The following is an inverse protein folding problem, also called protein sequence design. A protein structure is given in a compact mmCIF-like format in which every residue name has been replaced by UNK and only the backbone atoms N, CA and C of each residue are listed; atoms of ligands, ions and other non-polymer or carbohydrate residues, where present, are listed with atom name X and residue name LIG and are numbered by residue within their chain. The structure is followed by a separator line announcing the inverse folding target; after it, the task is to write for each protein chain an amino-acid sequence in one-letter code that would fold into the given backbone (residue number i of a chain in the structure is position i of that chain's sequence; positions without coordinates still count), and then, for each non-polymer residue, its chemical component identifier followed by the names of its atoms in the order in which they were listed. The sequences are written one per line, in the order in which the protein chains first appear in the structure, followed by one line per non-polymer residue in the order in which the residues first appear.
data_IF_456504046398
#
_entry.id   IF_456504046398
#
_cell.length_a   1.000
_cell.length_b   1.000
_cell.length_c   1.000
_cell.angle_alpha   90.00
_cell.angle_beta   90.00
_cell.angle_gamma   90.00
#
_symmetry.space_group_name_H-M   'P 1'
#
loop_
_entity.id
_entity.type
_entity.pdbx_description
1 polymer ?
#
# COMPACT_ATOMS: atom_id res chain seq x y z
N UNK A 1 -13.83 24.84 62.75
CA UNK A 1 -14.64 23.59 62.16
C UNK A 1 -15.52 24.30 61.07
N UNK A 2 -15.41 23.78 59.52
CA UNK A 2 -16.00 24.24 58.88
C UNK A 2 -17.81 24.08 58.56
N UNK A 3 -18.83 25.14 58.49
CA UNK A 3 -19.64 24.89 58.31
C UNK A 3 -20.39 23.46 57.71
N UNK A 4 -19.73 23.67 56.28
CA UNK A 4 -19.73 22.17 55.53
C UNK A 4 -19.98 21.06 56.39
N UNK A 5 -18.64 20.96 57.53
CA UNK A 5 -18.32 19.83 57.94
C UNK A 5 -19.31 19.51 59.41
N UNK A 6 -20.22 20.64 59.51
CA UNK A 6 -20.70 20.61 60.63
C UNK A 6 -22.66 19.85 59.91
N UNK A 7 -23.01 20.72 58.34
CA UNK A 7 -24.22 20.03 57.97
C UNK A 7 -23.94 19.00 57.66
N UNK A 8 -23.03 18.24 57.02
CA UNK A 8 -22.39 17.27 56.73
C UNK A 8 -22.75 16.59 58.07
N UNK A 9 -21.97 15.84 58.80
CA UNK A 9 -22.14 15.62 60.12
C UNK A 9 -23.70 15.67 60.97
N UNK A 10 -24.58 16.48 60.84
CA UNK A 10 -26.12 17.09 60.87
C UNK A 10 -26.72 15.83 60.17
N UNK A 11 -26.62 16.03 58.73
CA UNK A 11 -27.30 15.51 57.18
C UNK A 11 -26.93 13.67 57.64
N UNK A 12 -25.96 13.16 58.07
CA UNK A 12 -25.29 12.12 58.51
C UNK A 12 -25.93 11.34 59.88
N UNK A 13 -26.12 12.37 60.74
CA UNK A 13 -26.37 11.83 62.62
C UNK A 13 -28.45 11.46 62.06
N UNK A 14 -29.09 12.89 61.15
CA UNK A 14 -30.52 12.97 61.27
C UNK A 14 -30.84 11.96 60.04
N UNK A 15 -29.88 11.67 59.00
CA UNK A 15 -30.33 10.34 57.64
C UNK A 15 -31.01 11.01 56.86
N UNK A 16 -31.86 11.31 56.94
CA UNK A 16 -33.38 11.68 55.83
C UNK A 16 -34.06 13.15 56.73
N UNK A 17 -33.70 14.14 57.91
CA UNK A 17 -34.18 14.98 58.55
C UNK A 17 -35.61 14.23 59.03
N UNK A 18 -35.17 12.87 59.28
CA UNK A 18 -36.69 12.23 60.25
C UNK A 18 -35.76 12.61 61.75
N UNK A 19 -36.72 13.37 62.61
CA UNK A 19 -36.34 13.60 63.61
C UNK A 19 -36.92 11.87 64.52
N UNK A 20 -35.99 11.23 64.47
CA UNK A 20 -36.40 9.66 64.85
C UNK A 20 -35.44 9.65 66.78
N UNK A 21 -35.07 10.41 66.89
CA UNK A 21 -34.53 10.89 68.16
C UNK A 21 -35.24 11.66 69.00
N UNK A 22 -36.09 12.71 68.17
CA UNK A 22 -36.95 13.36 68.34
C UNK A 22 -38.18 12.32 68.97
N UNK A 23 -38.41 11.37 67.83
CA UNK A 23 -39.55 10.40 68.09
C UNK A 23 -39.34 9.78 69.29
N UNK A 24 -37.89 9.07 69.27
CA UNK A 24 -37.87 8.20 70.74
C UNK A 24 -38.22 8.89 71.98
N UNK A 25 -37.28 10.83 72.09
CA UNK A 25 -37.41 10.82 73.06
C UNK A 25 -38.85 11.83 73.69
N UNK A 26 -39.63 11.50 72.52
CA UNK A 26 -41.12 11.46 72.44
C UNK A 26 -41.82 10.81 73.15
N UNK A 27 -41.18 9.19 72.93
CA UNK A 27 -41.85 8.25 73.33
C UNK A 27 -41.13 8.26 74.72
N UNK A 28 -40.36 7.99 75.16
CA UNK A 28 -40.04 8.60 76.69
C UNK A 28 -40.29 9.45 77.20
N UNK A 29 -40.10 10.28 77.16
CA UNK A 29 -41.12 11.21 77.48
C UNK A 29 -43.29 10.81 77.89
N UNK A 30 -43.39 10.13 76.96
CA UNK A 30 -44.95 9.68 77.13
C UNK A 30 -44.99 8.74 78.46
N UNK A 31 -44.09 7.70 77.97
CA UNK A 31 -43.79 6.52 78.97
C UNK A 31 -43.23 7.22 80.67
N UNK A 32 -42.83 7.73 80.45
CA UNK A 32 -42.65 8.57 82.03
C UNK A 32 -44.01 9.68 82.75
N UNK A 33 -44.21 9.96 81.43
CA UNK A 33 -45.88 10.56 81.66
C UNK A 33 -46.53 9.85 82.14
N UNK A 34 -46.79 9.02 81.84
CA UNK A 34 -48.16 7.20 82.03
C UNK A 34 -47.78 6.78 83.42
N UNK A 35 -46.50 6.98 83.34
CA UNK A 35 -45.60 5.63 84.76
C UNK A 35 -45.78 6.85 86.09
N UNK A 36 -46.36 8.11 85.70
CA UNK A 36 -46.39 9.42 86.45
C UNK A 36 -48.21 9.52 86.70
N UNK A 37 -49.18 9.38 85.72
CA UNK A 37 -50.23 9.43 86.10
C UNK A 37 -51.14 8.64 86.69
N UNK A 38 -52.08 9.41 87.29
CA UNK A 38 -53.09 8.85 88.20
C UNK A 38 -54.32 8.93 87.36
N UNK A 39 -54.67 8.80 85.76
CA UNK A 39 -55.24 8.87 85.21
C UNK A 39 -56.67 7.32 85.44
N UNK A 40 -57.67 7.73 84.86
CA UNK A 40 -59.06 6.49 84.57
C UNK A 40 -57.99 5.19 83.92
N UNK A 41 -58.09 4.38 84.34
CA UNK A 41 -58.11 2.70 83.21
C UNK A 41 -58.42 2.91 82.18
N UNK A 42 -59.56 3.77 81.52
CA UNK A 42 -59.94 4.15 80.36
C UNK A 42 -58.75 4.87 79.68
N UNK A 43 -58.34 6.23 80.11
CA UNK A 43 -57.15 6.92 79.18
C UNK A 43 -55.94 6.40 79.55
N UNK A 44 -55.64 5.57 80.45
CA UNK A 44 -54.22 4.50 80.66
C UNK A 44 -54.24 3.71 79.71
N UNK A 45 -54.96 3.06 79.09
CA UNK A 45 -55.14 2.08 78.09
C UNK A 45 -55.10 3.00 76.58
N UNK A 46 -55.22 4.28 76.30
CA UNK A 46 -55.50 4.98 75.21
C UNK A 46 -54.08 5.39 75.00
N UNK A 47 -53.44 5.78 76.19
CA UNK A 47 -51.57 5.91 76.35
C UNK A 47 -51.32 4.66 76.15
N UNK A 48 -51.06 3.51 76.37
CA UNK A 48 -50.44 2.52 76.53
C UNK A 48 -50.39 2.35 74.78
N UNK A 49 -51.57 2.05 73.91
CA UNK A 49 -51.92 1.88 72.63
C UNK A 49 -51.06 2.88 71.46
N UNK A 50 -51.37 4.18 71.96
CA UNK A 50 -50.58 5.83 71.53
C UNK A 50 -49.29 4.67 71.39
N UNK A 51 -48.58 4.06 72.67
CA UNK A 51 -46.96 4.03 72.71
C UNK A 51 -46.43 2.82 72.19
N UNK A 52 -47.65 1.60 72.16
CA UNK A 52 -47.33 0.26 70.90
C UNK A 52 -47.45 0.94 69.32
N UNK A 53 -48.11 1.95 69.20
CA UNK A 53 -47.78 2.35 67.64
C UNK A 53 -46.88 2.75 67.54
N UNK A 54 -46.08 3.85 68.44
CA UNK A 54 -45.32 4.82 68.21
C UNK A 54 -43.87 4.05 68.51
N UNK A 55 -43.96 2.79 69.08
CA UNK A 55 -42.93 1.59 69.56
C UNK A 55 -42.39 1.09 68.24
N UNK A 56 -43.84 0.38 67.65
CA UNK A 56 -43.80 -0.29 66.29
C UNK A 56 -43.53 0.50 64.70
N UNK A 57 -43.39 1.98 65.33
CA UNK A 57 -43.05 2.90 64.34
C UNK A 57 -42.07 3.26 64.25
N UNK A 58 -40.80 3.21 65.20
CA UNK A 58 -39.83 3.06 65.36
C UNK A 58 -39.00 2.07 65.04
N UNK A 59 -39.15 0.90 65.08
CA UNK A 59 -39.05 -0.74 65.09
C UNK A 59 -39.16 -0.27 63.62
N UNK A 60 -40.09 -0.05 62.84
CA UNK A 60 -40.42 -0.10 60.89
C UNK A 60 -38.79 0.69 60.65
N UNK A 61 -38.74 1.61 61.11
CA UNK A 61 -37.75 2.80 60.79
C UNK A 61 -36.17 2.25 60.99
N UNK A 62 -36.23 1.83 61.97
CA UNK A 62 -34.81 0.86 61.98
C UNK A 62 -34.61 -0.47 61.48
N UNK A 63 -35.59 -0.95 61.13
CA UNK A 63 -35.76 -2.29 59.89
C UNK A 63 -34.80 -1.40 58.36
N UNK A 64 -36.10 -0.01 58.11
CA UNK A 64 -35.64 0.21 56.87
C UNK A 64 -34.32 0.86 56.87
N UNK A 65 -33.83 1.51 57.78
CA UNK A 65 -32.24 2.11 57.44
C UNK A 65 -31.86 0.96 57.57
N UNK A 66 -31.66 -0.11 58.99
CA UNK A 66 -30.94 -0.98 57.95
C UNK A 66 -31.16 -1.93 56.81
N UNK A 67 -31.93 -2.07 55.97
CA UNK A 67 -32.40 -2.54 54.48
C UNK A 67 -31.32 -1.65 53.36
N UNK A 68 -31.73 -0.20 53.70
CA UNK A 68 -31.29 0.89 53.20
C UNK A 68 -29.55 0.60 53.07
N UNK A 69 -28.86 0.71 54.51
CA UNK A 69 -27.64 0.57 54.25
C UNK A 69 -27.07 -0.90 53.50
N UNK A 70 -27.54 -2.17 53.70
CA UNK A 70 -27.39 -2.99 52.99
C UNK A 70 -27.36 -2.99 51.28
N UNK A 71 -28.60 -2.24 50.84
CA UNK A 71 -28.64 -2.02 49.56
C UNK A 71 -27.18 -0.82 49.50
N UNK A 72 -27.57 -0.03 49.56
CA UNK A 72 -25.83 1.40 49.43
C UNK A 72 -24.89 0.34 49.25
N UNK A 73 -24.83 -0.81 50.42
CA UNK A 73 -23.53 -1.36 50.21
C UNK A 73 -23.40 -2.20 48.73
N UNK A 74 -24.26 -2.63 48.47
CA UNK A 74 -24.30 -3.82 47.28
C UNK A 74 -24.39 -2.64 46.35
N UNK A 75 -24.87 -1.71 46.24
CA UNK A 75 -24.69 -0.46 45.23
C UNK A 75 -23.44 0.16 45.23
N UNK A 76 -22.60 0.42 46.13
CA UNK A 76 -21.39 0.68 46.22
C UNK A 76 -20.54 -0.46 45.38
N UNK A 77 -20.64 -1.74 45.79
CA UNK A 77 -19.76 -2.68 44.88
C UNK A 77 -20.24 -2.65 43.22
N UNK A 78 -21.50 -2.19 42.88
CA UNK A 78 -22.04 -2.29 41.74
C UNK A 78 -21.34 -1.09 40.44
N UNK A 79 -21.02 0.36 41.61
CA UNK A 79 -20.65 1.57 40.93
C UNK A 79 -18.91 0.52 40.65
N UNK A 80 -18.40 0.01 41.57
CA UNK A 80 -17.29 0.00 41.58
C UNK A 80 -16.56 -1.22 40.82
N UNK A 81 -17.74 -1.92 40.29
CA UNK A 81 -17.35 -3.00 39.36
C UNK A 81 -17.54 -2.47 37.96
N UNK A 82 -18.57 -1.58 38.34
CA UNK A 82 -19.02 -1.14 36.64
C UNK A 82 -17.98 -0.35 36.27
N UNK A 83 -17.22 0.38 37.37
CA UNK A 83 -16.03 1.07 36.77
C UNK A 83 -14.77 0.83 36.31
N UNK A 84 -14.46 -0.25 37.00
CA UNK A 84 -13.78 -1.49 36.64
C UNK A 84 -13.71 -2.13 35.17
N UNK A 85 -14.70 -2.55 34.53
CA UNK A 85 -15.32 -2.74 33.33
C UNK A 85 -15.53 -1.70 32.48
N UNK A 86 -15.92 -0.36 32.59
CA UNK A 86 -15.60 0.99 32.17
C UNK A 86 -13.96 1.17 31.34
N UNK A 87 -13.31 0.85 32.45
CA UNK A 87 -11.86 1.20 32.09
C UNK A 87 -11.27 0.31 31.54
N UNK A 88 -11.29 -1.06 31.51
CA UNK A 88 -11.09 -2.10 30.68
C UNK A 88 -11.66 -2.05 29.47
N UNK A 89 -12.82 -1.66 29.27
CA UNK A 89 -13.04 -1.31 27.88
C UNK A 89 -12.67 0.07 26.88
N UNK A 90 -12.21 0.89 27.73
CA UNK A 90 -11.33 1.87 27.45
C UNK A 90 -10.29 1.91 27.13
N UNK A 91 -9.57 0.75 27.71
CA UNK A 91 -8.24 0.03 27.52
C UNK A 91 -8.07 -0.59 26.10
N UNK A 92 -8.80 -1.60 26.09
CA UNK A 92 -9.42 -2.68 24.93
C UNK A 92 -9.10 -1.45 23.28
N UNK A 93 -10.26 -0.73 23.76
CA UNK A 93 -10.85 0.25 22.71
C UNK A 93 -9.31 1.36 22.10
N UNK A 94 -8.44 1.77 23.14
CA UNK A 94 -7.39 2.10 23.03
C UNK A 94 -6.52 1.54 22.28
N UNK A 95 -6.14 0.34 22.41
CA UNK A 95 -5.24 -1.02 21.53
C UNK A 95 -6.02 -1.31 20.30
N UNK A 96 -7.34 -1.33 19.94
CA UNK A 96 -7.83 -1.13 18.95
C UNK A 96 -8.11 0.20 18.09
N UNK A 97 -8.03 1.38 18.48
CA UNK A 97 -7.56 2.23 17.99
C UNK A 97 -5.73 2.30 17.22
N UNK A 98 -5.27 1.70 18.16
CA UNK A 98 -3.47 1.72 17.62
C UNK A 98 -3.45 0.58 16.53
N UNK A 99 -4.12 -0.57 16.58
CA UNK A 99 -3.84 -1.34 15.79
C UNK A 99 -4.80 -0.82 14.78
N UNK A 100 -5.43 0.08 14.75
CA UNK A 100 -6.13 0.14 13.27
C UNK A 100 -5.45 1.05 12.33
N UNK A 101 -4.65 2.14 13.28
CA UNK A 101 -3.56 3.01 12.62
C UNK A 101 -2.49 2.54 12.29
N UNK A 102 -2.17 1.57 12.87
CA UNK A 102 -0.86 0.47 12.46
C UNK A 102 -1.32 -0.29 10.79
N UNK A 103 -2.47 -0.44 11.07
CA UNK A 103 -2.84 -1.39 9.70
C UNK A 103 -3.47 -0.21 8.73
N UNK A 104 -3.91 1.16 9.08
CA UNK A 104 -3.56 2.26 7.67
C UNK A 104 -2.96 2.67 7.47
N UNK A 105 -1.80 2.15 8.21
CA UNK A 105 -0.13 2.98 7.93
C UNK A 105 0.37 1.63 6.52
N UNK A 106 0.24 0.54 7.02
CA UNK A 106 0.64 -0.96 6.11
C UNK A 106 -0.23 -0.23 4.92
N UNK A 107 -1.70 -0.48 4.64
CA UNK A 107 -2.67 -0.21 3.47
C UNK A 107 -1.80 1.08 2.61
N UNK A 108 -1.88 2.18 3.58
CA UNK A 108 -1.55 3.87 2.77
C UNK A 108 -0.09 2.70 2.05
N UNK A 109 0.75 2.18 2.43
CA UNK A 109 2.07 1.97 1.61
C UNK A 109 2.07 0.84 0.57
N UNK A 110 1.12 -0.18 0.57
CA UNK A 110 0.62 -1.42 -0.25
C UNK A 110 0.26 -0.10 -1.51
N UNK A 111 -0.73 0.84 -0.97
CA UNK A 111 -1.32 1.52 -1.88
C UNK A 111 -0.21 2.65 -2.60
N UNK A 112 0.32 2.63 -1.90
CA UNK A 112 1.68 3.78 -3.15
C UNK A 112 2.19 2.55 -3.81
N UNK A 113 3.25 1.92 -3.55
CA UNK A 113 3.50 0.73 -4.14
C UNK A 113 2.66 -0.22 -5.39
N UNK A 114 1.61 -0.02 -5.36
CA UNK A 114 0.65 -0.43 -6.25
C UNK A 114 0.77 0.61 -7.16
N UNK A 115 0.54 1.57 -6.90
CA UNK A 115 0.75 2.98 -7.88
C UNK A 115 1.62 3.50 -8.60
N UNK A 116 2.91 3.00 -7.82
CA UNK A 116 4.43 2.90 -8.32
C UNK A 116 4.20 1.64 -9.72
N UNK A 117 4.02 0.62 -8.88
CA UNK A 117 3.89 -0.74 -10.56
C UNK A 117 3.02 0.24 -11.27
N UNK A 118 1.89 0.51 -11.60
CA UNK A 118 0.90 0.91 -11.94
C UNK A 118 1.65 2.11 -13.38
N UNK A 119 2.58 3.02 -12.66
CA UNK A 119 3.31 4.17 -13.29
C UNK A 119 4.60 3.23 -13.71
N UNK A 120 4.70 2.52 -14.15
CA UNK A 120 6.11 2.09 -14.37
C UNK A 120 6.02 0.89 -15.75
N UNK A 121 4.43 -0.12 -14.80
CA UNK A 121 3.36 -1.06 -15.81
C UNK A 121 3.22 0.16 -17.23
N UNK A 122 2.64 1.16 -16.85
CA UNK A 122 2.66 2.46 -18.91
C UNK A 122 3.77 2.52 -18.92
N UNK A 123 4.62 2.76 -18.41
CA UNK A 123 6.14 3.59 -19.07
C UNK A 123 6.66 1.93 -20.06
N UNK A 124 6.30 0.36 -19.27
CA UNK A 124 6.99 -0.42 -19.81
C UNK A 124 5.96 -0.71 -21.22
N UNK A 125 4.63 -0.68 -21.15
CA UNK A 125 3.70 -0.74 -22.15
C UNK A 125 3.93 0.43 -23.38
N UNK A 126 4.68 1.51 -23.30
CA UNK A 126 4.64 2.27 -24.07
C UNK A 126 6.11 1.88 -25.23
N UNK A 127 6.79 0.69 -24.61
CA UNK A 127 8.33 0.10 -25.45
C UNK A 127 7.54 -1.01 -26.38
N UNK A 128 7.78 -1.17 -27.27
CA UNK A 128 7.78 -2.58 -28.31
C UNK A 128 7.71 -3.46 -27.56
N UNK A 129 6.86 -4.71 -27.82
CA UNK A 129 6.16 -6.01 -26.99
C UNK A 129 8.25 -6.86 -27.33
N UNK A 130 8.95 -7.47 -26.58
CA UNK A 130 10.06 -7.67 -26.55
C UNK A 130 9.73 -8.99 -27.14
N UNK A 131 9.13 -9.61 -27.47
CA UNK A 131 8.82 -10.78 -27.94
C UNK A 131 8.85 -10.17 -29.83
N UNK A 132 8.22 -9.46 -29.95
CA UNK A 132 7.91 -9.42 -31.62
C UNK A 132 9.27 -8.35 -32.02
N UNK A 133 10.18 -7.43 -30.77
CA UNK A 133 11.56 -6.91 -31.46
C UNK A 133 12.60 -7.94 -31.36
N UNK A 134 12.76 -9.00 -30.89
CA UNK A 134 13.46 -10.50 -30.74
C UNK A 134 13.16 -11.01 -31.60
N UNK A 135 11.88 -10.98 -32.66
CA UNK A 135 11.81 -12.08 -33.83
C UNK A 135 12.67 -11.04 -34.92
N UNK A 136 12.23 -9.67 -34.50
CA UNK A 136 12.81 -8.67 -35.65
C UNK A 136 14.04 -8.91 -36.01
N UNK A 137 14.95 -8.30 -34.63
CA UNK A 137 16.15 -9.08 -34.31
C UNK A 137 16.86 -10.12 -35.32
N UNK A 138 15.90 -11.56 -35.20
CA UNK A 138 16.50 -12.57 -35.60
C UNK A 138 16.51 -12.40 -37.52
N UNK A 139 15.85 -11.96 -37.66
CA UNK A 139 15.28 -12.05 -39.18
C UNK A 139 16.42 -11.03 -39.71
N UNK A 140 16.98 -9.87 -39.28
CA UNK A 140 17.96 -8.82 -39.53
C UNK A 140 18.91 -9.50 -39.56
N UNK A 141 19.50 -9.97 -38.31
CA UNK A 141 20.47 -10.73 -38.58
C UNK A 141 20.65 -12.19 -39.48
N UNK A 142 19.70 -12.77 -39.73
CA UNK A 142 19.64 -14.02 -40.89
C UNK A 142 19.94 -13.28 -42.25
N UNK A 143 19.38 -11.84 -42.61
CA UNK A 143 19.40 -11.34 -43.17
C UNK A 143 20.92 -10.97 -43.88
N UNK A 144 21.16 -10.07 -42.37
CA UNK A 144 22.61 -9.65 -42.05
C UNK A 144 24.38 -10.58 -42.52
N UNK A 145 23.33 -12.22 -42.30
CA UNK A 145 24.53 -13.09 -42.46
C UNK A 145 23.91 -13.78 -43.89
N UNK A 146 23.21 -13.19 -44.88
CA UNK A 146 22.91 -14.20 -46.17
C UNK A 146 23.88 -12.88 -46.59
N UNK A 147 23.60 -11.49 -46.76
CA UNK A 147 24.29 -10.41 -47.09
C UNK A 147 25.83 -10.33 -46.78
N UNK A 148 26.30 -11.05 -45.75
CA UNK A 148 27.74 -11.67 -45.85
C UNK A 148 28.19 -12.17 -46.61
N UNK A 149 27.60 -13.42 -46.89
CA UNK A 149 27.66 -14.80 -47.69
C UNK A 149 27.49 -14.15 -49.10
N UNK A 150 26.32 -13.68 -49.50
CA UNK A 150 26.79 -13.07 -50.77
C UNK A 150 27.93 -12.03 -51.22
N UNK A 151 28.14 -11.23 -50.40
CA UNK A 151 29.20 -10.14 -50.93
C UNK A 151 30.79 -11.57 -50.96
N UNK A 152 31.03 -12.12 -50.12
CA UNK A 152 32.04 -12.96 -49.82
C UNK A 152 31.88 -13.76 -51.61
N UNK A 153 31.07 -13.94 -51.94
CA UNK A 153 30.27 -15.13 -53.38
C UNK A 153 31.15 -14.30 -54.25
N UNK A 154 30.37 -12.87 -54.42
CA UNK A 154 30.70 -11.87 -55.11
C UNK A 154 32.15 -11.45 -55.30
N UNK A 155 32.84 -11.63 -54.32
CA UNK A 155 34.96 -10.73 -53.74
C UNK A 155 35.00 -12.14 -54.67
N UNK A 156 34.73 -13.17 -54.53
CA UNK A 156 35.10 -14.19 -54.66
C UNK A 156 35.00 -14.67 -56.33
N UNK A 157 33.75 -14.36 -56.91
CA UNK A 157 33.89 -14.45 -58.42
C UNK A 157 34.80 -13.17 -59.15
N UNK A 158 34.89 -11.81 -58.79
CA UNK A 158 35.27 -10.96 -58.92
C UNK A 158 36.83 -11.51 -59.27
N UNK A 159 37.20 -12.24 -58.02
CA UNK A 159 38.65 -12.33 -58.04
C UNK A 159 38.97 -13.15 -59.36
N UNK A 160 38.44 -14.09 -59.19
CA UNK A 160 38.19 -15.17 -60.81
C UNK A 160 38.62 -14.96 -61.56
N UNK A 161 37.37 -13.63 -62.47
CA UNK A 161 37.10 -12.85 -62.97
C UNK A 161 38.65 -12.19 -63.24
N UNK A 162 39.48 -11.23 -61.97
CA UNK A 162 40.71 -10.59 -62.41
C UNK A 162 41.76 -11.60 -62.71
N UNK A 163 41.40 -12.66 -62.14
CA UNK A 163 42.81 -13.75 -62.66
C UNK A 163 42.54 -13.85 -64.06
N UNK A 164 41.39 -14.33 -64.27
CA UNK A 164 41.04 -14.72 -66.09
C UNK A 164 41.67 -13.85 -66.78
N UNK A 165 41.52 -12.12 -66.45
CA UNK A 165 41.70 -11.56 -67.61
C UNK A 165 43.39 -11.29 -67.29
N UNK A 166 43.56 -11.30 -66.36
CA UNK A 166 44.89 -11.83 -66.02
C UNK A 166 46.40 -12.40 -67.27
N UNK A 167 45.28 -13.67 -67.16
CA UNK A 167 46.09 -14.89 -67.74
C UNK A 167 45.50 -14.34 -69.12
N UNK A 168 44.50 -13.75 -69.84
CA UNK A 168 44.16 -13.51 -70.98
C UNK A 168 45.57 -12.31 -71.38
N UNK A 169 45.68 -11.41 -70.74
CA UNK A 169 46.70 -10.29 -70.85
C UNK A 169 47.95 -11.21 -71.00
N UNK A 170 48.31 -11.95 -70.37
CA UNK A 170 49.87 -12.51 -70.41
C UNK A 170 49.78 -13.53 -71.61
N UNK A 171 48.89 -14.22 -72.41
CA UNK A 171 48.66 -14.79 -73.56
C UNK A 171 48.84 -13.97 -74.57
N UNK A 172 47.96 -12.67 -74.72
CA UNK A 172 48.26 -12.22 -75.26
C UNK A 172 50.03 -11.42 -75.73
N UNK A 173 50.27 -11.04 -74.38
CA UNK A 173 51.62 -10.35 -74.60
C UNK A 173 52.45 -12.08 -74.94
N UNK A 174 52.14 -12.89 -74.64
CA UNK A 174 52.88 -14.07 -75.41
C UNK A 174 53.31 -14.47 -76.68
N UNK A 175 51.44 -13.96 -77.32
CA UNK A 175 51.37 -14.42 -78.76
C UNK A 175 51.92 -12.90 -79.61
N UNK A 176 52.05 -11.66 -78.86
CA UNK A 176 52.62 -10.85 -79.38
C UNK A 176 54.20 -11.18 -79.31
N UNK A 177 54.86 -11.86 -78.65
CA UNK A 177 56.21 -11.98 -77.88
C UNK A 177 56.44 -13.13 -79.05
N UNK A 178 55.84 -14.18 -79.59
CA UNK A 178 55.75 -14.90 -80.40
C UNK A 178 55.42 -14.40 -81.89
N UNK A 179 54.77 -13.47 -81.86
CA UNK A 179 54.86 -12.53 -83.22
C UNK A 179 55.67 -11.56 -83.52
N UNK A 180 56.52 -11.24 -82.42
CA UNK A 180 58.15 -10.24 -82.57
C UNK A 180 59.03 -10.83 -83.06
N UNK A 181 58.75 -12.17 -82.46
CA UNK A 181 59.74 -13.75 -82.45
C UNK A 181 59.84 -13.95 -83.99
N UNK A 182 58.74 -14.49 -84.26
CA UNK A 182 58.32 -14.47 -85.58
C UNK A 182 58.82 -13.70 -86.85
N UNK A 183 58.50 -12.39 -86.79
CA UNK A 183 59.23 -11.36 -87.35
C UNK A 183 60.68 -11.01 -87.65
N UNK A 184 61.72 -11.72 -86.48
CA UNK A 184 63.08 -11.98 -86.28
C UNK A 184 63.63 -13.22 -86.90
N UNK A 185 62.93 -14.08 -87.70
CA UNK A 185 63.67 -15.14 -88.18
C UNK A 185 63.01 -15.32 -89.34
N UNK A 186 63.52 -14.37 -90.70
CA UNK A 186 63.76 -14.14 -91.76
C UNK A 186 64.78 -12.84 -91.81
N UNK A 187 65.74 -13.15 -92.18
CA UNK A 187 66.50 -12.20 -93.08
C UNK A 187 66.68 -12.85 -94.58
N UNK A 188 66.13 -12.28 -95.17
CA UNK A 188 66.76 -10.95 -96.10
C UNK A 188 67.12 -11.36 -97.54
N UNK A 189 66.31 -10.31 -98.32
CA UNK A 189 66.82 -9.86 -99.62
C UNK A 189 65.68 -10.02 -100.89
N UNK A 190 64.81 -8.70 -100.20
CA UNK A 190 65.19 -7.28 -100.86
C UNK A 190 65.82 -7.36 -102.03
N UNK A 191 65.04 -7.02 -103.16
CA UNK A 191 65.55 -6.03 -103.99
C UNK A 191 64.38 -5.31 -104.99
N UNK A 192 63.56 -3.84 -104.40
CA UNK A 192 63.58 -2.78 -105.42
C UNK A 192 62.59 -2.68 -106.31
N UNK A 193 61.69 -1.91 -106.54
CA UNK A 193 61.60 -0.69 -106.05
C UNK A 193 60.17 -0.19 -107.26
N UNK A 194 59.61 0.41 -106.27
CA UNK A 194 58.60 1.59 -106.60
C UNK A 194 58.57 2.34 -107.54
N UNK A 195 57.84 3.27 -108.35
CA UNK A 195 55.99 4.12 -107.69
C UNK A 195 55.06 4.28 -108.80
N UNK A 196 54.48 5.48 -108.25
CA UNK A 196 53.69 6.37 -108.59
C UNK A 196 52.00 6.07 -108.04
N UNK A 197 51.48 6.36 -107.40
CA UNK A 197 50.44 8.07 -108.04
C UNK A 197 49.42 7.48 -108.32
N UNK A 198 47.90 7.67 -107.62
CA UNK A 198 47.42 9.12 -107.30
C UNK A 198 46.18 9.30 -106.73
N UNK A 199 46.03 10.29 -105.76
CA UNK A 199 44.54 11.04 -105.33
C UNK A 199 43.41 10.65 -104.41
N UNK A 200 43.71 11.13 -103.48
CA UNK A 200 42.65 12.26 -102.49
C UNK A 200 41.20 11.84 -102.83
N UNK A 201 40.05 11.74 -102.32
CA UNK A 201 38.91 12.76 -102.10
C UNK A 201 38.37 12.28 -100.85
N UNK A 202 38.23 13.14 -99.99
CA UNK A 202 36.85 13.12 -98.97
C UNK A 202 35.87 13.97 -99.60
N UNK A 203 34.25 14.13 -98.97
CA UNK A 203 34.63 14.28 -97.32
C UNK A 203 33.09 13.62 -97.49
N UNK A 204 32.57 13.45 -95.97
CA UNK A 204 31.41 14.04 -94.95
C UNK A 204 29.54 13.47 -95.52
N UNK A 205 29.37 13.68 -93.79
CA UNK A 205 28.11 13.81 -93.83
C UNK A 205 26.51 12.60 -93.73
N UNK A 206 26.26 12.03 -92.60
CA UNK A 206 25.31 12.79 -91.42
C UNK A 206 24.01 12.07 -91.79
N UNK A 207 22.97 12.39 -90.29
CA UNK A 207 21.57 11.94 -91.08
C UNK A 207 21.13 10.33 -90.45
N UNK A 208 20.49 9.73 -89.51
CA UNK A 208 19.77 10.71 -88.28
C UNK A 208 20.41 9.60 -87.33
#
# INVERSE_FOLDING_TARGET
MNDEDVIKRRLLIDGDGTGDDRRLNALQKNIIKWCSSTDSQEESQLSLDGMLAQLSHCEFTVKKSRRVAKMNAIELQNYQDLSKKIKQDIEEERKMIENTKTALIEAKIVRKNKMECDILGKVINEQPDRIETGKKLDQLKNELKNLKKCRTQIEKKMMQRRQQFYALVVTIQQLRDIVEEDDSITPTEVINDEPMEDEETTPVSTVT
#
